data_IF_397789262843
#
_entry.id   IF_397789262843
#
_cell.length_a   1.000
_cell.length_b   1.000
_cell.length_c   1.000
_cell.angle_alpha   90.00
_cell.angle_beta   90.00
_cell.angle_gamma   90.00
#
_symmetry.space_group_name_H-M   'P 1'
#
loop_
_entity.id
_entity.type
_entity.pdbx_description
1 polymer ?
#
# COMPACT_ATOMS: atom_id res chain seq x y z
N UNK A 1 28.59 3.41 9.64
CA UNK A 1 27.95 2.59 9.86
C UNK A 1 27.25 1.78 8.65
N UNK A 2 26.66 0.61 8.17
CA UNK A 2 26.05 0.32 7.23
C UNK A 2 24.94 0.80 7.56
N UNK A 3 24.04 1.52 6.53
CA UNK A 3 22.82 1.72 6.72
C UNK A 3 22.16 -0.10 6.89
N UNK A 4 20.91 0.07 7.72
CA UNK A 4 20.15 -1.35 7.45
C UNK A 4 19.42 -1.40 6.36
N UNK A 5 19.55 -3.02 5.66
CA UNK A 5 18.89 -2.90 4.43
C UNK A 5 17.43 -3.00 4.40
N UNK A 6 16.33 -2.13 3.88
CA UNK A 6 15.20 -2.61 3.84
C UNK A 6 14.93 -4.01 3.11
N UNK A 7 14.13 -5.15 3.79
CA UNK A 7 13.80 -6.10 2.76
C UNK A 7 12.46 -5.99 2.32
N UNK A 8 11.73 -6.07 1.59
CA UNK A 8 10.62 -6.07 0.74
C UNK A 8 10.11 -7.16 0.78
N UNK A 9 8.97 -8.18 1.04
CA UNK A 9 8.64 -9.46 0.30
C UNK A 9 6.73 -9.12 0.15
N UNK A 10 6.53 -10.29 -0.52
CA UNK A 10 4.96 -10.30 0.02
C UNK A 10 4.64 -10.78 1.06
N UNK A 11 3.30 -10.41 1.38
CA UNK A 11 2.36 -10.14 2.63
C UNK A 11 1.98 -11.92 2.74
N UNK A 12 2.34 -12.46 4.40
CA UNK A 12 1.60 -13.85 4.66
C UNK A 12 0.75 -13.62 5.43
N UNK A 13 -0.08 -14.30 5.46
CA UNK A 13 -0.78 -14.55 6.65
C UNK A 13 -0.28 -14.55 8.10
N UNK A 14 0.80 -15.02 8.45
CA UNK A 14 1.84 -14.61 9.31
C UNK A 14 2.23 -13.50 9.57
N UNK A 15 1.78 -12.80 9.09
CA UNK A 15 2.22 -10.95 9.31
C UNK A 15 1.16 -10.60 9.74
N UNK A 16 0.03 -10.74 10.08
CA UNK A 16 -1.16 -10.42 11.06
C UNK A 16 -1.25 -9.08 11.99
N UNK A 17 -0.02 -10.38 12.68
CA UNK A 17 -0.07 -9.72 14.20
C UNK A 17 0.98 -8.38 14.11
N UNK A 18 1.35 -8.24 13.09
CA UNK A 18 2.25 -6.74 12.68
C UNK A 18 1.64 -5.97 12.29
N UNK A 19 0.79 -5.98 11.24
CA UNK A 19 -0.07 -5.36 10.63
C UNK A 19 -1.28 -4.59 12.07
N UNK A 20 -1.74 -5.20 12.89
CA UNK A 20 -2.40 -5.05 13.69
C UNK A 20 -1.40 -3.67 14.91
N UNK A 21 -0.44 -5.12 15.33
CA UNK A 21 0.35 -3.54 16.22
C UNK A 21 0.90 -2.64 15.32
N UNK A 22 0.89 -2.51 14.19
CA UNK A 22 1.04 -1.10 13.29
C UNK A 22 0.01 -0.24 13.04
N UNK A 23 -1.20 -0.76 12.85
CA UNK A 23 -2.29 -0.30 13.20
C UNK A 23 -2.70 0.57 14.45
N UNK A 24 -2.52 -0.29 15.21
CA UNK A 24 -2.37 0.05 16.72
C UNK A 24 -1.80 1.64 17.25
N UNK A 25 -0.63 1.18 16.93
CA UNK A 25 0.65 2.37 17.06
C UNK A 25 0.18 3.79 16.05
N UNK A 26 -0.67 3.46 14.97
CA UNK A 26 -1.31 4.52 13.54
C UNK A 26 -2.42 5.66 14.33
N UNK A 27 -3.22 4.71 15.03
CA UNK A 27 -4.80 4.96 15.13
C UNK A 27 -5.39 5.23 16.25
N UNK A 28 -4.34 4.15 17.10
CA UNK A 28 -4.89 3.81 18.58
C UNK A 28 -6.46 2.72 18.90
N UNK A 29 -6.38 2.27 17.18
CA UNK A 29 -7.39 1.17 17.23
C UNK A 29 -6.56 -0.46 16.74
N UNK A 30 -7.13 -1.50 17.02
CA UNK A 30 -6.49 -2.69 16.59
C UNK A 30 -7.62 -3.46 16.17
N UNK A 31 -7.83 -3.57 14.73
CA UNK A 31 -9.05 -4.09 14.22
C UNK A 31 -8.41 -5.79 13.75
N UNK A 32 -8.16 -6.43 14.74
CA UNK A 32 -7.47 -8.17 14.43
C UNK A 32 -8.58 -8.85 13.41
N UNK A 33 -10.36 -8.28 13.59
CA UNK A 33 -11.08 -9.09 12.78
C UNK A 33 -11.21 -8.72 10.90
N UNK A 34 -10.72 -7.45 10.80
CA UNK A 34 -10.67 -6.87 9.49
C UNK A 34 -9.74 -7.10 8.73
N UNK A 35 -8.48 -6.94 9.46
CA UNK A 35 -6.96 -7.43 8.97
C UNK A 35 -7.09 -8.99 8.84
N UNK A 36 -7.19 -9.98 9.28
CA UNK A 36 -7.71 -11.20 8.80
C UNK A 36 -8.80 -11.37 7.83
N UNK A 37 -9.59 -10.98 7.47
CA UNK A 37 -10.25 -10.81 6.64
C UNK A 37 -9.68 -9.96 5.23
N UNK A 38 -8.98 -8.94 5.39
CA UNK A 38 -8.35 -8.26 4.41
C UNK A 38 -7.27 -9.31 4.07
N UNK A 39 -6.10 -9.70 4.54
CA UNK A 39 -5.20 -11.05 4.27
C UNK A 39 -6.00 -12.36 3.23
N UNK A 40 -7.34 -12.73 4.55
CA UNK A 40 -7.70 -13.88 3.57
C UNK A 40 -7.91 -13.67 1.99
N UNK A 41 -8.30 -12.68 2.16
CA UNK A 41 -8.90 -11.62 0.42
C UNK A 41 -7.77 -11.60 -0.19
N UNK A 42 -6.47 -11.29 0.07
CA UNK A 42 -5.48 -10.55 -0.85
C UNK A 42 -5.27 -12.52 -1.24
N UNK A 43 -4.84 -13.20 0.07
CA UNK A 43 -4.42 -14.52 -0.81
C UNK A 43 -5.29 -15.36 -1.46
N UNK A 44 -6.36 -15.18 -1.62
CA UNK A 44 -7.19 -15.99 -2.47
C UNK A 44 -7.46 -15.43 -3.55
N UNK A 45 -7.85 -14.16 -4.05
CA UNK A 45 -7.83 -13.67 -5.37
C UNK A 45 -6.81 -12.27 -5.69
N UNK A 46 -6.05 -12.14 -5.23
CA UNK A 46 -5.17 -10.94 -5.36
C UNK A 46 -3.98 -11.54 -5.47
N UNK A 47 -2.89 -10.91 -6.59
CA UNK A 47 -1.76 -11.09 -7.44
C UNK A 47 -0.77 -10.95 -6.15
N UNK A 48 0.17 -11.92 -5.81
CA UNK A 48 1.11 -11.96 -4.67
C UNK A 48 1.92 -10.30 -4.95
N UNK A 49 2.03 -10.10 -5.96
CA UNK A 49 3.16 -8.80 -5.71
C UNK A 49 2.27 -7.64 -5.52
N UNK A 50 0.97 -7.60 -5.09
CA UNK A 50 0.39 -6.37 -5.33
C UNK A 50 -0.16 -6.33 -3.63
N UNK A 51 0.42 -7.04 -2.75
CA UNK A 51 0.13 -6.68 -1.23
C UNK A 51 1.53 -7.51 -0.89
N UNK A 52 2.39 -6.10 -0.23
CA UNK A 52 3.50 -6.34 0.32
C UNK A 52 3.95 -6.13 1.40
N UNK A 53 5.02 -6.76 2.57
CA UNK A 53 5.57 -6.16 3.47
C UNK A 53 7.15 -5.31 3.61
N UNK A 54 7.33 -4.78 4.16
CA UNK A 54 8.65 -4.02 4.56
C UNK A 54 8.99 -5.18 6.30
N UNK A 55 10.29 -5.06 5.90
CA UNK A 55 11.01 -5.98 7.22
C UNK A 55 12.31 -5.07 7.58
N UNK A 56 12.42 -4.58 8.30
CA UNK A 56 14.02 -4.00 9.35
C UNK A 56 14.18 -4.18 10.46
N UNK A 57 15.27 -4.89 10.88
CA UNK A 57 15.84 -5.51 11.85
C UNK A 57 15.02 -6.77 12.23
N UNK A 58 14.80 -7.57 11.37
CA UNK A 58 14.31 -9.04 11.33
C UNK A 58 12.21 -8.73 11.73
N UNK A 59 11.83 -7.45 11.56
CA UNK A 59 10.83 -7.23 12.03
C UNK A 59 9.76 -6.53 10.58
N UNK A 60 8.62 -6.84 10.71
CA UNK A 60 7.68 -6.32 9.90
C UNK A 60 7.27 -4.88 10.42
N UNK A 61 7.46 -3.86 9.65
CA UNK A 61 7.74 -2.27 10.08
C UNK A 61 6.61 -1.49 8.78
N UNK A 62 6.16 -2.53 8.22
CA UNK A 62 5.45 -1.78 7.12
C UNK A 62 4.74 -2.51 6.23
N UNK A 63 3.68 -2.16 5.35
CA UNK A 63 2.72 -2.48 4.78
C UNK A 63 2.24 -1.96 3.34
N UNK A 64 1.96 -2.78 2.58
CA UNK A 64 0.71 -2.30 1.02
C UNK A 64 -0.08 -3.18 1.26
N UNK A 65 -1.30 -2.54 1.14
CA UNK A 65 -2.13 -3.73 0.15
C UNK A 65 -2.63 -3.16 -1.06
N UNK A 66 -2.77 -3.82 -2.39
CA UNK A 66 -2.62 -3.25 -3.83
C UNK A 66 -3.61 -4.07 -4.47
N UNK A 67 -4.68 -3.89 -5.17
CA UNK A 67 -5.06 -4.98 -6.59
C UNK A 67 -4.68 -4.74 -7.77
N UNK A 68 -4.67 -5.57 -8.52
CA UNK A 68 -4.78 -5.72 -10.13
C UNK A 68 -6.49 -5.49 -10.70
N UNK A 69 -6.44 -4.82 -11.71
CA UNK A 69 -8.31 -4.23 -12.02
C UNK A 69 -7.75 -4.32 -13.77
N UNK A 70 -9.26 -4.58 -14.31
CA UNK A 70 -9.16 -4.13 -15.61
C UNK A 70 -9.95 -2.84 -15.43
N UNK A 71 -9.66 -1.95 -16.23
CA UNK A 71 -10.15 -0.49 -16.05
C UNK A 71 -11.33 -0.52 -17.27
N UNK A 72 -12.41 -0.34 -16.36
CA UNK A 72 -13.70 -0.07 -16.39
C UNK A 72 -14.36 1.55 -17.31
N UNK A 73 -14.40 1.91 -18.00
CA UNK A 73 -14.48 3.59 -18.63
C UNK A 73 -13.50 3.45 -19.85
N UNK A 74 -13.64 2.40 -20.65
CA UNK A 74 -13.33 2.96 -21.66
C UNK A 74 -12.12 2.59 -21.98
N UNK A 75 -11.25 2.75 -20.80
CA UNK A 75 -9.71 2.35 -21.06
C UNK A 75 -8.87 0.98 -21.37
N UNK A 76 -8.07 0.87 -21.62
CA UNK A 76 -7.90 -0.54 -22.09
C UNK A 76 -6.88 -0.94 -21.35
N UNK A 77 -6.82 -2.19 -21.24
CA UNK A 77 -5.65 -2.65 -20.42
C UNK A 77 -5.63 -2.97 -18.34
N UNK A 78 -5.14 -3.32 -17.94
CA UNK A 78 -5.28 -4.13 -16.50
C UNK A 78 -4.12 -2.52 -15.56
N UNK A 79 -4.86 -2.16 -14.95
CA UNK A 79 -4.21 -1.08 -13.96
C UNK A 79 -3.82 -1.33 -12.46
N UNK A 80 -2.69 -1.22 -11.78
CA UNK A 80 -2.88 -1.38 -10.57
C UNK A 80 -3.45 -0.18 -9.65
N UNK A 81 -3.58 -0.57 -8.11
CA UNK A 81 -4.43 0.11 -7.08
C UNK A 81 -3.55 0.22 -5.88
N UNK A 82 -2.85 0.97 -5.40
CA UNK A 82 -2.74 1.14 -4.00
C UNK A 82 -4.10 1.55 -3.13
N UNK A 83 -4.25 0.53 -2.55
CA UNK A 83 -5.85 0.50 -1.41
C UNK A 83 -5.37 1.39 -0.01
N UNK A 84 -3.98 0.61 0.72
CA UNK A 84 -3.99 1.00 1.76
C UNK A 84 -2.40 0.88 2.17
N UNK A 85 -1.78 1.34 3.06
CA UNK A 85 -0.70 1.03 3.42
C UNK A 85 -0.20 2.03 4.76
N UNK A 86 1.05 1.59 5.25
CA UNK A 86 1.19 1.93 6.49
C UNK A 86 3.08 1.75 7.28
N UNK A 87 3.06 2.43 7.49
CA UNK A 87 4.75 2.32 8.48
C UNK A 87 4.25 2.52 9.81
N UNK A 88 5.31 1.25 10.76
CA UNK A 88 5.19 1.24 11.94
C UNK A 88 5.61 3.26 12.60
N UNK A 89 5.30 4.34 13.07
CA UNK A 89 5.89 5.10 13.51
C UNK A 89 7.31 5.39 14.28
N UNK A 90 7.63 4.00 14.79
CA UNK A 90 9.10 4.15 15.26
C UNK A 90 9.93 4.39 13.86
N UNK A 91 9.71 3.82 12.91
CA UNK A 91 10.78 3.74 11.55
C UNK A 91 10.22 4.97 10.65
N UNK A 92 9.64 6.18 11.14
CA UNK A 92 9.32 7.19 9.96
C UNK A 92 10.83 7.79 9.80
N UNK A 93 10.53 8.24 8.57
CA UNK A 93 12.08 8.94 8.20
C UNK A 93 13.10 7.98 7.60
N UNK A 94 12.79 6.67 7.01
CA UNK A 94 14.02 5.58 7.08
C UNK A 94 13.82 4.69 5.56
N UNK A 95 12.85 5.70 5.09
CA UNK A 95 12.67 5.44 3.36
C UNK A 95 11.50 4.06 3.32
N UNK A 96 10.89 3.22 4.49
CA UNK A 96 10.23 2.25 3.98
C UNK A 96 9.03 2.13 3.75
N UNK A 97 8.02 3.71 3.68
CA UNK A 97 6.93 3.88 2.53
C UNK A 97 7.40 3.66 0.81
N UNK A 98 8.82 4.77 1.19
CA UNK A 98 9.06 4.88 -0.24
C UNK A 98 9.35 3.41 -1.24
N UNK A 99 10.24 2.66 -0.19
CA UNK A 99 10.86 1.36 -0.83
C UNK A 99 9.29 0.16 -0.72
N UNK A 100 8.82 0.30 -0.13
CA UNK A 100 7.29 -0.38 -0.32
C UNK A 100 6.92 0.14 -1.96
N UNK A 101 6.57 1.68 -2.16
CA UNK A 101 5.70 1.65 -3.41
C UNK A 101 7.07 1.94 -4.41
N UNK A 102 8.22 1.66 -4.51
CA UNK A 102 8.72 1.44 -5.38
C UNK A 102 8.56 0.37 -5.87
N UNK A 103 8.94 -0.76 -4.83
CA UNK A 103 8.58 -2.33 -5.29
C UNK A 103 7.47 -2.72 -5.90
N UNK A 104 6.26 -1.96 -5.32
CA UNK A 104 5.07 -1.82 -5.82
C UNK A 104 5.00 -1.79 -7.60
N UNK A 105 5.41 -0.54 -7.43
CA UNK A 105 5.64 0.04 -8.92
C UNK A 105 6.41 -0.80 -9.82
N UNK A 106 7.64 -1.35 -9.58
CA UNK A 106 8.74 -1.91 -9.99
C UNK A 106 7.66 -3.78 -10.40
N UNK A 107 6.99 -4.13 -9.95
CA UNK A 107 6.14 -5.29 -9.52
C UNK A 107 5.07 -4.82 -10.78
N UNK A 108 4.29 -4.02 -10.75
CA UNK A 108 3.32 -3.79 -11.65
C UNK A 108 3.70 -3.74 -12.78
N UNK A 109 4.91 -3.31 -13.42
CA UNK A 109 5.93 -2.90 -14.44
C UNK A 109 6.01 -4.16 -15.50
N UNK A 110 6.80 -5.17 -14.43
CA UNK A 110 7.59 -6.50 -14.51
C UNK A 110 5.82 -7.53 -15.51
N UNK A 111 4.31 -6.58 -14.67
CA UNK A 111 3.38 -7.19 -15.35
C UNK A 111 2.70 -6.59 -16.45
N UNK A 112 3.51 -5.76 -17.09
CA UNK A 112 2.80 -5.24 -17.85
C UNK A 112 1.66 -4.13 -17.49
N UNK A 113 1.57 -3.34 -16.41
CA UNK A 113 0.68 -2.23 -16.34
C UNK A 113 1.54 -1.49 -16.09
N UNK A 114 0.71 -0.17 -16.74
CA UNK A 114 1.27 1.18 -17.12
C UNK A 114 0.95 2.39 -16.16
N UNK A 115 0.12 1.76 -15.52
CA UNK A 115 -1.22 3.12 -14.80
C UNK A 115 -1.07 2.34 -13.34
N UNK A 116 -1.36 3.27 -12.39
CA UNK A 116 -0.75 2.97 -11.13
C UNK A 116 -1.92 4.22 -10.48
N UNK A 117 -3.09 3.79 -9.89
CA UNK A 117 -4.40 4.69 -9.08
C UNK A 117 -4.09 4.93 -7.61
N UNK A 118 -4.28 5.66 -6.87
CA UNK A 118 -4.45 5.57 -5.12
C UNK A 118 -5.13 6.89 -4.85
N UNK A 119 -5.51 6.69 -3.97
CA UNK A 119 -6.59 8.17 -3.68
C UNK A 119 -5.87 8.66 -2.09
N UNK A 120 -6.14 9.68 -2.57
CA UNK A 120 -5.32 10.85 -1.19
C UNK A 120 -6.20 11.70 -0.82
N UNK A 121 -6.32 11.40 0.86
CA UNK A 121 -7.02 12.60 1.59
C UNK A 121 -6.82 14.19 1.03
N UNK A 122 -7.86 15.01 0.56
CA UNK A 122 -7.25 16.18 0.03
C UNK A 122 -6.87 16.99 0.78
N UNK A 123 -7.16 16.79 2.53
CA UNK A 123 -6.69 17.44 3.96
C UNK A 123 -5.21 16.87 4.37
N UNK A 124 -4.50 15.96 3.50
CA UNK A 124 -3.61 15.84 4.13
C UNK A 124 -2.58 15.88 2.95
N UNK A 125 -1.99 17.52 3.03
CA UNK A 125 -0.80 17.67 2.06
C UNK A 125 0.47 16.95 2.25
N UNK A 126 0.66 16.55 3.22
CA UNK A 126 2.10 15.72 3.64
C UNK A 126 1.98 14.50 2.62
N UNK A 127 0.56 13.51 2.60
CA UNK A 127 0.77 12.91 2.07
C UNK A 127 0.59 12.44 0.05
N UNK A 128 -0.11 13.94 -0.01
CA UNK A 128 0.07 14.47 -1.53
C UNK A 128 1.76 14.63 -2.06
N UNK A 129 2.19 15.52 -1.31
CA UNK A 129 3.31 15.88 -1.38
C UNK A 129 4.32 14.55 -1.32
N UNK A 130 4.34 13.28 -0.35
CA UNK A 130 4.90 12.20 -0.39
C UNK A 130 4.52 11.23 -2.08
N UNK A 131 3.50 11.00 -2.51
CA UNK A 131 3.06 10.81 -3.89
C UNK A 131 3.59 11.39 -4.77
N UNK A 132 3.69 12.83 -4.97
CA UNK A 132 4.27 13.48 -5.95
C UNK A 132 5.84 13.40 -6.43
N UNK A 133 6.47 13.11 -5.07
CA UNK A 133 7.93 12.65 -5.02
C UNK A 133 8.26 11.28 -5.29
N UNK A 134 7.29 10.53 -6.07
CA UNK A 134 7.10 9.36 -6.56
C UNK A 134 6.58 9.49 -7.56
N UNK A 135 6.86 10.90 -8.34
CA UNK A 135 6.18 10.83 -9.56
C UNK A 135 4.72 10.65 -9.81
N UNK A 136 3.71 10.38 -9.06
CA UNK A 136 2.33 10.42 -9.18
C UNK A 136 2.13 12.11 -9.32
N UNK A 137 0.77 11.88 -10.05
CA UNK A 137 0.73 13.47 -10.52
C UNK A 137 -1.14 13.18 -10.50
N UNK A 138 -1.44 14.32 -9.89
CA UNK A 138 -3.19 14.01 -9.59
C UNK A 138 -4.00 13.58 -11.27
N UNK A 139 -5.23 12.96 -11.15
CA UNK A 139 -5.26 11.93 -12.49
C UNK A 139 -6.60 12.71 -13.29
N UNK A 140 -7.26 12.02 -14.23
CA UNK A 140 -7.95 12.89 -15.23
C UNK A 140 -9.56 12.37 -14.50
N UNK A 141 -9.58 11.43 -13.30
CA UNK A 141 -10.82 11.04 -13.09
C UNK A 141 -11.14 11.99 -11.72
N UNK A 142 -11.97 12.39 -11.41
CA UNK A 142 -12.82 12.83 -10.14
C UNK A 142 -13.58 11.93 -9.40
N UNK A 143 -13.46 12.33 -8.19
CA UNK A 143 -13.82 11.24 -6.83
C UNK A 143 -15.07 11.87 -6.17
N UNK A 144 -16.43 11.21 -6.59
CA UNK A 144 -17.28 12.43 -6.31
C UNK A 144 -18.11 11.22 -4.81
N UNK A 145 -18.76 11.56 -3.62
CA UNK A 145 -19.44 11.15 -3.20
C UNK A 145 -20.59 11.76 -2.52
N UNK A 146 -21.68 10.76 -2.21
CA UNK A 146 -22.18 11.42 -1.57
C UNK A 146 -23.06 10.42 -0.31
N UNK A 147 -23.10 11.40 0.81
CA UNK A 147 -23.54 10.59 2.10
C UNK A 147 -24.97 9.93 2.08
N UNK A 148 -25.61 9.12 2.63
CA UNK A 148 -26.71 8.36 2.94
C UNK A 148 -27.11 8.88 4.34
N UNK A 149 -28.09 9.28 4.39
CA UNK A 149 -28.87 9.65 5.39
C UNK A 149 -29.80 8.64 5.63
#
# INVERSE_FOLDING_TARGET
MKQKEIYIRSLDKEDLSAIVNIEERLTGVARKAYWEKRIEISEAIRPHWASLVAELDNRVVGFVFGRAAELEFGLPGMVAWIEIFGVDPAYRGRGVARALLERFTASAEDHGIKTIFTLVDRNNPQMEQFFSRLDFVQGKMLHFQKEIK
#
